data_IF_696914949216
#
_entry.id   IF_696914949216
#
_cell.length_a   1.000
_cell.length_b   1.000
_cell.length_c   1.000
_cell.angle_alpha   90.00
_cell.angle_beta   90.00
_cell.angle_gamma   90.00
#
_symmetry.space_group_name_H-M   'P 1'
#
loop_
_entity.id
_entity.type
_entity.pdbx_description
1 polymer ?
#
# COMPACT_ATOMS: atom_id res chain seq x y z
N UNK A 1 10.57 15.80 -1.59
CA UNK A 1 10.56 15.11 -2.69
C UNK A 1 10.78 16.22 -3.61
N UNK A 2 12.20 15.77 -4.34
CA UNK A 2 12.49 16.42 -6.02
C UNK A 2 12.00 16.15 -6.95
N UNK A 3 10.67 17.09 -7.83
CA UNK A 3 10.01 16.48 -8.94
C UNK A 3 11.35 15.89 -10.07
N UNK A 4 10.06 14.73 -10.55
CA UNK A 4 10.77 13.95 -11.41
C UNK A 4 11.09 12.40 -11.75
N UNK A 5 10.67 11.57 -10.66
CA UNK A 5 10.78 10.13 -10.37
C UNK A 5 9.58 9.59 -10.05
N UNK A 6 8.28 9.89 -10.45
CA UNK A 6 7.34 8.60 -11.19
C UNK A 6 7.82 8.10 -11.27
N UNK A 7 7.60 6.72 -10.45
CA UNK A 7 7.18 5.38 -11.46
C UNK A 7 5.96 5.50 -12.25
N UNK A 8 7.00 4.69 -13.25
CA UNK A 8 5.19 4.23 -14.39
C UNK A 8 4.42 3.34 -13.44
N UNK A 9 3.12 3.50 -13.82
CA UNK A 9 1.77 2.58 -13.07
C UNK A 9 2.06 1.60 -14.09
N UNK A 10 2.23 -0.01 -13.31
CA UNK A 10 2.72 -1.17 -13.64
C UNK A 10 1.22 -1.40 -14.15
N UNK A 11 0.97 -2.56 -15.08
CA UNK A 11 -0.55 -2.70 -15.75
C UNK A 11 -1.68 -2.80 -14.94
N UNK A 12 -1.33 -3.88 -13.77
CA UNK A 12 -2.69 -3.70 -12.72
C UNK A 12 -2.84 -2.60 -11.95
N UNK A 13 -1.96 -1.96 -11.45
CA UNK A 13 -2.23 -0.46 -10.78
C UNK A 13 -2.83 0.50 -12.00
N UNK A 14 -2.38 0.46 -13.56
CA UNK A 14 -2.81 1.60 -14.31
C UNK A 14 -4.52 1.27 -14.13
N UNK A 15 -4.93 -0.07 -14.35
CA UNK A 15 -6.43 -0.83 -14.74
C UNK A 15 -6.89 -0.72 -13.11
N UNK A 16 -6.39 -0.31 -12.12
CA UNK A 16 -7.15 0.01 -10.69
C UNK A 16 -7.44 1.31 -11.08
N UNK A 17 -6.52 2.67 -11.07
CA UNK A 17 -6.48 3.71 -11.30
C UNK A 17 -7.75 4.67 -12.10
N UNK A 18 -7.66 3.68 -13.26
CA UNK A 18 -8.59 3.94 -14.36
C UNK A 18 -9.88 3.44 -14.04
N UNK A 19 -10.07 2.29 -13.62
CA UNK A 19 -11.52 2.13 -13.17
C UNK A 19 -12.32 2.53 -11.96
N UNK A 20 -11.71 3.26 -10.67
CA UNK A 20 -11.77 4.07 -10.04
C UNK A 20 -10.92 4.73 -9.43
N UNK A 21 -10.73 6.20 -9.52
CA UNK A 21 -9.50 6.69 -8.86
C UNK A 21 -9.51 6.68 -7.67
N UNK A 22 -10.12 6.97 -6.89
CA UNK A 22 -10.43 6.72 -5.16
C UNK A 22 -11.95 5.64 -5.22
N UNK A 23 -11.32 4.86 -3.99
CA UNK A 23 -12.61 4.07 -2.82
C UNK A 23 -12.65 4.41 -1.49
N UNK A 24 -13.78 4.61 -1.40
CA UNK A 24 -14.25 4.62 -0.18
C UNK A 24 -15.10 3.50 0.40
N UNK A 25 -14.16 3.21 1.60
CA UNK A 25 -14.43 2.32 2.18
C UNK A 25 -14.48 0.94 1.42
N UNK A 26 -13.59 0.11 0.59
CA UNK A 26 -13.03 -0.78 0.07
C UNK A 26 -12.98 -1.92 0.94
N UNK A 27 -11.74 -2.27 1.17
CA UNK A 27 -11.46 -3.77 2.04
C UNK A 27 -11.50 -3.28 3.70
N UNK A 28 -11.93 -3.23 4.58
CA UNK A 28 -11.75 -3.50 6.28
C UNK A 28 -12.28 -2.32 6.26
N UNK A 29 -12.95 -1.32 5.93
CA UNK A 29 -12.78 0.23 5.73
C UNK A 29 -11.87 1.08 5.27
N UNK A 30 -10.88 0.35 5.07
CA UNK A 30 -9.67 1.23 4.23
C UNK A 30 -10.12 1.86 3.31
N UNK A 31 -9.72 3.15 3.14
CA UNK A 31 -10.46 3.90 1.91
C UNK A 31 -8.46 3.66 0.54
N UNK A 32 -9.44 3.41 -0.22
CA UNK A 32 -8.11 3.07 -1.28
C UNK A 32 -8.00 5.02 -2.05
N UNK A 33 -6.86 5.21 -2.25
CA UNK A 33 -6.60 7.07 -2.70
C UNK A 33 -6.44 7.10 -4.00
N UNK A 34 -6.72 7.80 -4.75
CA UNK A 34 -5.94 8.38 -5.67
C UNK A 34 -4.58 8.66 -5.87
N UNK A 35 -3.98 9.04 -7.17
CA UNK A 35 -3.02 9.42 -7.07
C UNK A 35 -2.31 10.80 -6.55
N UNK A 36 -3.64 11.95 -6.59
CA UNK A 36 -3.33 12.82 -5.94
C UNK A 36 -3.26 12.55 -4.70
N UNK A 37 -4.47 12.03 -4.04
CA UNK A 37 -4.36 11.85 -2.44
C UNK A 37 -2.91 11.17 -2.31
N UNK A 38 -2.56 10.03 -2.91
CA UNK A 38 -1.26 9.84 -2.43
C UNK A 38 -0.09 10.31 -2.41
N UNK A 39 -0.19 11.36 -3.85
CA UNK A 39 1.33 12.72 -3.55
C UNK A 39 0.86 13.66 -2.55
N UNK A 40 -0.27 13.80 -2.05
CA UNK A 40 -0.69 14.81 -0.85
C UNK A 40 -1.03 13.89 0.19
N UNK A 41 -0.54 12.82 0.58
CA UNK A 41 -1.05 12.16 1.82
C UNK A 41 -0.36 13.00 3.04
N UNK A 42 0.55 13.70 2.85
CA UNK A 42 0.56 14.52 4.29
C UNK A 42 -0.14 15.56 4.58
N UNK A 43 -1.45 16.02 3.85
CA UNK A 43 -2.26 17.09 4.18
C UNK A 43 -3.40 16.31 4.92
N UNK A 44 -3.45 14.95 4.67
CA UNK A 44 -3.85 14.18 5.84
C UNK A 44 -3.64 14.11 6.93
N UNK A 45 -3.79 14.75 8.05
CA UNK A 45 -3.20 14.89 9.28
C UNK A 45 -3.21 13.09 9.98
N UNK A 46 -4.62 12.67 9.97
CA UNK A 46 -4.62 11.18 10.74
C UNK A 46 -3.96 10.43 10.05
N UNK A 47 -3.91 10.53 8.51
CA UNK A 47 -2.49 9.84 7.87
C UNK A 47 -1.30 9.60 7.81
N UNK A 48 -1.22 10.72 7.97
CA UNK A 48 0.28 11.24 8.32
C UNK A 48 0.51 10.91 9.55
N UNK A 49 -0.15 10.94 10.63
CA UNK A 49 0.70 10.69 12.13
C UNK A 49 0.68 8.67 12.35
N UNK A 50 0.03 7.84 11.65
CA UNK A 50 -0.22 6.84 11.26
C UNK A 50 0.88 6.12 10.49
N UNK A 51 1.31 7.01 9.49
CA UNK A 51 3.05 7.20 9.05
C UNK A 51 3.97 6.64 9.70
N UNK A 52 3.71 8.16 10.10
CA UNK A 52 4.86 8.30 11.31
C UNK A 52 5.25 7.48 12.08
N UNK A 53 4.27 6.95 13.08
CA UNK A 53 4.52 5.89 14.28
C UNK A 53 4.62 4.52 13.23
N UNK A 54 3.99 4.04 12.13
CA UNK A 54 5.05 2.91 11.33
C UNK A 54 6.18 3.18 11.23
N UNK A 55 6.95 4.20 10.80
CA UNK A 55 7.97 4.11 10.35
C UNK A 55 9.29 3.79 11.74
N UNK A 56 8.40 4.73 12.42
CA UNK A 56 9.24 4.56 14.04
C UNK A 56 9.16 3.04 14.63
N UNK A 57 8.30 2.58 14.50
CA UNK A 57 8.24 0.62 14.65
C UNK A 57 8.12 -0.11 13.62
N UNK A 58 8.68 0.29 12.36
CA UNK A 58 9.60 -0.53 11.30
C UNK A 58 10.87 -1.78 11.94
N UNK A 59 10.20 -2.87 11.13
CA UNK A 59 11.86 -3.69 11.64
C UNK A 59 12.00 -4.91 10.51
N UNK A 60 13.17 -5.15 10.07
CA UNK A 60 13.46 -6.17 9.22
C UNK A 60 13.24 -5.13 7.57
N UNK A 61 12.23 -5.84 6.71
CA UNK A 61 12.02 -5.03 5.52
C UNK A 61 10.93 -4.60 5.40
N UNK A 62 10.40 -4.13 6.83
CA UNK A 62 8.73 -3.61 7.06
C UNK A 62 8.57 -2.14 6.36
N UNK A 63 7.58 -1.89 5.22
CA UNK A 63 7.17 -0.27 4.68
C UNK A 63 6.35 0.23 6.12
N UNK A 64 6.45 1.39 6.24
CA UNK A 64 7.72 2.80 4.94
C UNK A 64 8.66 2.81 5.67
N UNK A 65 9.25 2.56 7.01
CA UNK A 65 10.39 3.09 7.54
C UNK A 65 11.17 2.53 6.88
N UNK A 66 12.01 0.87 6.65
CA UNK A 66 12.60 0.37 6.38
C UNK A 66 13.00 0.19 4.54
N UNK A 67 11.94 0.96 3.24
CA UNK A 67 12.21 1.20 2.20
C UNK A 67 12.34 2.74 1.93
N UNK A 68 13.41 2.70 0.84
CA UNK A 68 13.47 4.17 0.07
C UNK A 68 12.31 4.75 -0.16
N UNK A 69 12.02 5.62 0.24
CA UNK A 69 10.99 6.96 -0.43
C UNK A 69 10.77 7.05 -1.95
N UNK A 70 11.33 6.47 -2.19
CA UNK A 70 11.58 6.12 -4.12
C UNK A 70 10.67 4.75 -4.76
N UNK A 71 10.87 3.96 -3.55
CA UNK A 71 10.37 2.85 -3.65
C UNK A 71 9.36 2.18 -3.11
N UNK A 72 8.64 2.87 -2.17
CA UNK A 72 7.55 3.04 -1.37
C UNK A 72 6.04 3.73 -1.27
N UNK A 73 4.98 4.13 -1.65
CA UNK A 73 3.97 4.40 -1.46
C UNK A 73 2.77 3.92 -0.37
N UNK A 74 2.30 4.93 0.15
CA UNK A 74 0.49 4.78 0.72
C UNK A 74 -0.96 4.45 -0.46
N UNK A 75 -1.01 3.02 -0.36
CA UNK A 75 -2.07 2.90 -0.83
C UNK A 75 -3.47 2.79 -0.59
N UNK A 76 -3.88 2.83 0.64
CA UNK A 76 -4.41 2.85 1.23
C UNK A 76 -5.08 2.99 3.10
N UNK A 77 -5.61 3.80 3.55
CA UNK A 77 -5.63 3.65 5.07
C UNK A 77 -7.08 3.11 5.72
N UNK A 78 -7.12 3.01 7.11
CA UNK A 78 -8.23 3.11 7.49
C UNK A 78 -8.72 4.29 8.29
N UNK A 79 -9.90 4.96 8.06
CA UNK A 79 -9.81 6.33 8.14
C UNK A 79 -10.35 6.44 10.51
N UNK A 80 -10.07 4.92 10.60
CA UNK A 80 -10.44 5.07 12.09
C UNK A 80 -9.20 4.08 12.87
N UNK A 81 -8.94 3.43 12.37
CA UNK A 81 -7.89 2.40 13.15
C UNK A 81 -5.94 2.85 12.24
N UNK A 82 -4.87 2.63 13.19
CA UNK A 82 -3.70 2.47 12.31
C UNK A 82 -3.15 1.36 11.06
N UNK A 83 -4.09 1.32 9.95
CA UNK A 83 -3.86 0.06 9.27
C UNK A 83 -3.31 0.77 7.85
N UNK A 84 -2.80 0.52 6.95
CA UNK A 84 -2.42 1.23 6.59
C UNK A 84 -2.18 0.24 5.20
N UNK A 85 -2.09 0.43 3.79
CA UNK A 85 -1.49 -0.48 3.11
C UNK A 85 -0.50 0.30 1.98
N UNK A 86 0.75 -0.41 1.32
CA UNK A 86 1.78 0.10 0.53
C UNK A 86 1.48 -0.88 -0.26
N UNK A 87 1.99 0.22 -1.25
CA UNK A 87 2.60 -0.05 -2.35
C UNK A 87 4.27 -0.22 -2.44
N UNK A 88 4.91 -1.37 -2.77
CA UNK A 88 6.45 -1.75 -2.47
C UNK A 88 7.10 -2.00 -3.94
N UNK A 89 7.72 -1.26 -4.40
CA UNK A 89 8.61 -1.53 -5.75
C UNK A 89 10.05 -2.07 -5.30
N UNK A 90 10.50 -3.20 -6.19
CA UNK A 90 11.74 -3.87 -6.01
C UNK A 90 12.03 -3.98 -7.52
N UNK A 91 13.74 -3.71 -7.60
CA UNK A 91 14.87 -4.34 -8.60
C UNK A 91 14.38 -5.19 -9.25
N UNK A 92 13.56 -5.36 -10.58
CA UNK A 92 13.47 -6.22 -12.03
C UNK A 92 12.04 -6.55 -11.82
N UNK A 93 11.43 -6.38 -10.59
CA UNK A 93 9.33 -6.30 -10.80
C UNK A 93 9.36 -5.16 -11.61
N UNK A 94 7.90 -5.62 -12.17
CA UNK A 94 6.92 -4.73 -12.79
C UNK A 94 6.01 -4.50 -11.96
N UNK A 95 5.17 -5.46 -11.25
CA UNK A 95 4.18 -4.71 -10.54
C UNK A 95 4.98 -4.56 -8.90
N UNK A 96 4.46 -3.50 -8.23
CA UNK A 96 4.83 -3.39 -6.86
C UNK A 96 4.23 -4.67 -6.08
N UNK A 97 5.02 -5.06 -5.19
CA UNK A 97 4.13 -6.06 -3.88
C UNK A 97 3.52 -5.22 -3.20
N UNK A 98 2.48 -5.37 -2.88
CA UNK A 98 1.41 -4.87 -1.44
C UNK A 98 1.45 -5.87 -0.58
N UNK A 99 1.58 -4.30 0.54
CA UNK A 99 1.78 -4.84 2.35
C UNK A 99 0.65 -4.36 2.84
N UNK A 100 0.01 -5.14 3.39
CA UNK A 100 -2.01 -4.46 4.26
C UNK A 100 -1.15 -4.73 5.75
N UNK A 101 -0.58 -3.84 6.66
CA UNK A 101 -0.82 -3.45 7.60
C UNK A 101 -2.16 -3.74 8.50
N UNK A 102 -2.58 -4.89 8.91
CA UNK A 102 -4.21 -5.52 9.91
C UNK A 102 -3.38 -6.19 11.11
N UNK A 103 -4.42 -6.22 11.99
CA UNK A 103 -4.63 -6.63 13.22
C UNK A 103 -2.77 -6.80 13.97
N UNK A 104 -1.95 -5.98 13.74
CA UNK A 104 -0.74 -6.27 14.43
C UNK A 104 0.79 -6.77 13.43
N UNK A 105 0.43 -7.36 12.24
CA UNK A 105 1.19 -7.59 11.18
C UNK A 105 1.17 -7.22 10.01
N UNK A 106 1.99 -8.03 9.31
CA UNK A 106 1.72 -6.66 7.42
C UNK A 106 1.49 -8.76 6.77
N UNK A 107 0.75 -8.59 6.06
CA UNK A 107 0.27 -9.23 4.75
C UNK A 107 0.83 -8.64 4.00
N UNK A 108 1.64 -9.85 3.23
CA UNK A 108 2.38 -9.13 1.95
C UNK A 108 1.96 -10.27 0.67
N UNK A 109 1.87 -9.33 -0.65
CA UNK A 109 1.13 -10.30 -1.81
C UNK A 109 2.15 -9.53 -2.59
N UNK A 110 2.34 -10.60 -3.81
CA UNK A 110 3.50 -10.42 -4.69
C UNK A 110 3.18 -9.13 -5.84
N UNK A 111 1.82 -8.88 -5.60
CA UNK A 111 1.61 -7.97 -6.58
C UNK A 111 -0.39 -8.06 -6.45
N UNK A 112 -0.73 -6.68 -6.79
CA UNK A 112 -2.20 -6.15 -6.90
C UNK A 112 -3.22 -7.08 -7.64
N UNK A 113 -2.78 -7.98 -8.32
CA UNK A 113 -4.12 -8.92 -8.73
C UNK A 113 -3.85 -10.03 -7.76
N UNK A 114 -2.60 -10.62 -6.81
CA UNK A 114 -2.94 -11.22 -5.83
C UNK A 114 -3.20 -10.85 -4.52
N UNK A 115 -3.22 -9.88 -4.00
CA UNK A 115 -4.04 -8.75 -3.16
C UNK A 115 -5.55 -8.90 -3.85
N UNK A 116 -6.23 -8.62 -4.80
CA UNK A 116 -7.38 -8.97 -4.86
C UNK A 116 -8.18 -10.09 -5.19
N UNK A 117 -7.32 -11.13 -5.60
CA UNK A 117 -7.89 -12.81 -5.39
C UNK A 117 -7.86 -13.14 -3.99
N UNK A 118 -6.93 -12.63 -2.90
CA UNK A 118 -7.37 -13.00 -1.09
C UNK A 118 -8.57 -11.71 -0.69
N UNK A 119 -8.61 -10.84 -1.17
CA UNK A 119 -9.77 -9.86 -0.58
C UNK A 119 -11.16 -10.84 -1.33
N UNK A 120 -11.37 -11.17 -2.37
CA UNK A 120 -12.43 -11.83 -2.57
C UNK A 120 -12.37 -13.40 -2.79
N UNK A 121 -11.70 -13.79 -1.80
CA UNK A 121 -11.48 -15.13 -1.12
C UNK A 121 -11.53 -16.50 -2.57
N UNK A 122 -10.63 -15.68 -3.63
CA UNK A 122 -10.28 -16.76 -4.81
C UNK A 122 -8.67 -17.06 -3.99
N UNK A 123 -8.21 -16.72 -3.27
CA UNK A 123 -6.60 -16.96 -2.63
C UNK A 123 -7.31 -16.94 -0.88
N UNK A 124 -6.36 -17.82 0.09
CA UNK A 124 -6.73 -18.11 1.35
C UNK A 124 -5.70 -17.92 2.39
N UNK A 125 -3.85 -17.34 1.74
CA UNK A 125 -3.29 -16.91 2.26
C UNK A 125 -2.83 -15.63 1.54
N UNK A 126 -1.36 -14.95 2.54
CA UNK A 126 -0.40 -14.11 1.75
C UNK A 126 0.43 -14.71 0.86
N UNK A 127 1.31 -13.97 0.58
CA UNK A 127 2.43 -14.63 -0.38
C UNK A 127 4.01 -13.93 0.52
N UNK A 128 3.36 -14.29 2.11
CA UNK A 128 4.83 -13.84 2.79
C UNK A 128 5.68 -15.54 3.18
N UNK A 129 4.59 -16.40 3.03
CA UNK A 129 4.95 -17.82 3.18
C UNK A 129 5.02 -18.37 4.71
N UNK A 130 4.77 -17.03 5.71
CA UNK A 130 4.11 -17.37 7.14
C UNK A 130 2.95 -18.44 6.86
N UNK A 131 2.80 -19.04 8.29
CA UNK A 131 1.21 -19.92 8.16
C UNK A 131 0.75 -19.66 9.37
#
# INVERSE_FOLDING_TARGET
MKAGQYRELSPYLKERFEFCSSWVNARLSQNWLSLEEIDDYESDGTLKEWIEIRKENSFGDEPPGKIAPENCAIFSYNPYEPEETYLVWQDGKKEPLIWEYFGGDFLKFNDFKSYLEFIVGDKESDDSGRF
#
